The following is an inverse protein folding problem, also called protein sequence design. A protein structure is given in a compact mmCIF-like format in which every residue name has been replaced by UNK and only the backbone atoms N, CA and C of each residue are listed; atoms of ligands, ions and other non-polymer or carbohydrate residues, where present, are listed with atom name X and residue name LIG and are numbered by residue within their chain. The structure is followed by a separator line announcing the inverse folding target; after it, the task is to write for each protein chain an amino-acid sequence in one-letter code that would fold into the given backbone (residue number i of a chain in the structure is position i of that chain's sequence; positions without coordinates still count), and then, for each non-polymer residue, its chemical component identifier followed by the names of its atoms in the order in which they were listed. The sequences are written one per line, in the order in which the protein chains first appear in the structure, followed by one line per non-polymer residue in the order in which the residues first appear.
data_IF_975484752957
#
_entry.id   IF_975484752957
#
_cell.length_a   1.000
_cell.length_b   1.000
_cell.length_c   1.000
_cell.angle_alpha   90.00
_cell.angle_beta   90.00
_cell.angle_gamma   90.00
#
_symmetry.space_group_name_H-M   'P 1'
#
loop_
_entity.id
_entity.type
_entity.pdbx_description
1 polymer ?
#
# COMPACT_ATOMS: atom_id res chain seq x y z
N UNK A 1 -8.46 -8.00 -14.20
CA UNK A 1 -8.05 -8.93 -13.37
C UNK A 1 -8.54 -10.70 -14.27
N UNK A 2 -7.28 -11.64 -14.39
CA UNK A 2 -7.82 -13.04 -14.95
C UNK A 2 -8.59 -13.58 -14.27
N UNK A 3 -8.94 -14.87 -14.18
CA UNK A 3 -9.47 -15.87 -12.94
C UNK A 3 -8.70 -16.16 -12.59
N UNK A 4 -7.57 -16.33 -12.47
CA UNK A 4 -6.18 -16.76 -11.99
C UNK A 4 -5.81 -15.90 -10.82
N UNK A 5 -5.46 -14.53 -11.53
CA UNK A 5 -5.57 -13.28 -10.56
C UNK A 5 -6.89 -12.83 -9.62
N UNK A 6 -8.02 -13.38 -9.66
CA UNK A 6 -8.95 -13.32 -8.75
C UNK A 6 -9.18 -14.95 -7.72
N UNK A 7 -8.98 -15.82 -8.34
CA UNK A 7 -8.32 -16.51 -6.82
C UNK A 7 -7.30 -16.61 -6.34
N UNK A 8 -5.73 -15.89 -6.75
CA UNK A 8 -4.94 -15.18 -6.15
C UNK A 8 -5.32 -14.67 -5.04
N UNK A 9 -5.99 -13.49 -5.43
CA UNK A 9 -6.25 -12.30 -4.22
C UNK A 9 -7.38 -12.59 -3.60
N UNK A 10 -8.25 -13.47 -3.93
CA UNK A 10 -9.52 -14.14 -2.74
C UNK A 10 -8.66 -15.05 -1.63
N UNK A 11 -7.94 -15.75 -1.79
CA UNK A 11 -6.78 -16.58 -0.96
C UNK A 11 -6.06 -15.53 -0.29
N UNK A 12 -5.44 -14.60 -1.20
CA UNK A 12 -4.18 -13.70 -0.15
C UNK A 12 -5.43 -12.84 1.01
N UNK A 13 -6.39 -12.79 0.57
CA UNK A 13 -7.39 -11.75 1.30
C UNK A 13 -7.69 -12.65 2.39
N UNK A 14 -8.37 -13.41 2.22
CA UNK A 14 -8.55 -14.50 3.55
C UNK A 14 -7.24 -14.93 4.37
N UNK A 15 -5.98 -15.19 4.41
CA UNK A 15 -4.94 -15.10 4.60
C UNK A 15 -4.59 -14.04 5.60
N UNK A 16 -4.81 -12.77 5.16
CA UNK A 16 -4.31 -11.53 5.73
C UNK A 16 -5.42 -12.01 6.81
N UNK A 17 -6.39 -11.84 6.96
CA UNK A 17 -7.56 -11.19 7.43
C UNK A 17 -7.18 -12.65 8.85
N UNK A 18 -7.00 -13.76 8.40
CA UNK A 18 -7.01 -14.79 9.41
C UNK A 18 -5.69 -14.15 10.12
N UNK A 19 -4.26 -14.08 9.32
CA UNK A 19 -3.21 -14.17 10.23
C UNK A 19 -3.48 -12.65 10.92
N UNK A 20 -3.61 -11.67 10.62
CA UNK A 20 -4.07 -10.37 11.58
C UNK A 20 -4.74 -10.87 12.85
N UNK A 21 -5.68 -11.31 12.45
CA UNK A 21 -6.82 -11.81 13.60
C UNK A 21 -6.63 -12.33 14.71
N UNK A 22 -5.37 -13.49 14.09
CA UNK A 22 -4.31 -14.49 14.88
C UNK A 22 -3.52 -13.48 15.93
N UNK A 23 -2.42 -12.68 15.00
CA UNK A 23 -1.72 -11.67 15.74
C UNK A 23 -2.32 -11.05 17.20
N UNK A 24 -3.22 -10.39 16.57
CA UNK A 24 -3.94 -9.40 17.20
C UNK A 24 -4.51 -9.90 18.90
N UNK A 25 -5.17 -11.44 18.50
CA UNK A 25 -5.53 -12.22 19.60
C UNK A 25 -4.61 -12.68 20.66
N UNK A 26 -3.40 -12.93 19.89
CA UNK A 26 -1.91 -13.28 20.44
C UNK A 26 -1.35 -11.84 21.25
N UNK A 27 -1.66 -10.75 20.61
CA UNK A 27 -1.08 -9.97 21.15
C UNK A 27 -1.74 -9.21 22.54
N UNK A 28 -2.74 -9.30 22.10
CA UNK A 28 -4.01 -8.99 23.33
C UNK A 28 -4.07 -9.63 24.79
N UNK A 29 -4.06 -10.94 24.49
CA UNK A 29 -4.47 -11.88 25.37
C UNK A 29 -6.39 -12.12 25.86
N UNK A 30 -6.00 -12.12 26.98
CA UNK A 30 -8.00 -12.13 27.43
C UNK A 30 -8.02 -10.84 27.67
N UNK A 31 -7.32 -9.90 27.52
CA UNK A 31 -7.88 -8.28 27.95
C UNK A 31 -8.68 -7.85 26.88
N UNK A 32 -8.78 -6.31 26.82
CA UNK A 32 -10.05 -5.58 26.20
C UNK A 32 -8.96 -4.58 25.53
N UNK A 33 -8.67 -4.35 24.26
CA UNK A 33 -7.95 -3.37 23.88
C UNK A 33 -7.54 -1.98 24.28
N UNK A 34 -7.23 -1.21 25.01
CA UNK A 34 -7.68 0.58 25.47
C UNK A 34 -7.43 0.99 23.99
N UNK A 35 -6.42 1.25 23.08
CA UNK A 35 -6.16 2.03 22.13
C UNK A 35 -6.55 0.77 20.83
N UNK A 36 -7.25 0.97 19.85
CA UNK A 36 -7.12 0.33 18.20
C UNK A 36 -6.68 1.33 17.10
N UNK A 37 -6.00 1.08 16.61
CA UNK A 37 -5.14 1.62 15.46
C UNK A 37 -5.38 0.31 14.41
N UNK A 38 -5.44 1.65 13.30
CA UNK A 38 -5.24 0.82 11.61
C UNK A 38 -3.85 0.80 11.29
N UNK A 39 -3.15 0.98 12.11
CA UNK A 39 -1.13 1.28 11.38
C UNK A 39 -0.57 0.23 12.69
N UNK A 40 -0.17 -0.29 11.76
CA UNK A 40 1.17 -1.55 12.40
C UNK A 40 2.11 -1.32 12.01
N UNK A 41 3.05 -1.59 12.52
CA UNK A 41 4.69 -1.71 12.30
C UNK A 41 5.21 -2.85 11.45
N UNK A 42 4.56 -3.84 11.54
CA UNK A 42 4.50 -4.96 10.48
C UNK A 42 3.56 -5.40 9.87
N UNK A 43 2.85 -4.29 9.05
CA UNK A 43 1.84 -4.14 7.83
C UNK A 43 3.04 -4.03 6.97
N UNK A 44 2.74 -4.39 5.35
CA UNK A 44 3.99 -4.34 4.19
C UNK A 44 3.36 -3.30 3.44
N UNK A 45 2.43 -2.45 3.59
CA UNK A 45 2.54 -1.02 2.67
C UNK A 45 1.42 0.26 3.53
N UNK A 46 0.48 -0.93 4.27
CA UNK A 46 -0.51 0.49 4.85
C UNK A 46 0.22 1.59 5.85
N UNK A 47 -0.02 2.85 5.60
CA UNK A 47 0.56 3.74 6.59
C UNK A 47 2.09 4.28 6.17
N UNK A 48 2.90 3.12 5.50
CA UNK A 48 4.11 2.84 4.89
C UNK A 48 4.56 3.95 4.10
N UNK A 49 3.97 4.76 3.28
CA UNK A 49 4.15 5.90 1.98
C UNK A 49 5.91 6.47 2.49
N UNK A 50 6.63 6.19 1.36
CA UNK A 50 8.15 6.71 1.33
C UNK A 50 8.86 6.06 2.04
N UNK A 51 8.57 4.65 2.76
CA UNK A 51 9.29 3.54 3.61
C UNK A 51 9.38 2.28 2.53
N UNK A 52 10.65 1.64 2.44
CA UNK A 52 11.30 0.58 1.74
C UNK A 52 10.21 -0.50 1.60
N UNK A 53 9.67 -0.96 0.37
CA UNK A 53 9.20 -2.11 0.53
C UNK A 53 10.13 -3.17 1.10
N UNK A 54 9.08 -4.14 2.09
CA UNK A 54 10.35 -5.28 2.74
C UNK A 54 10.23 -6.67 1.14
N UNK A 55 9.51 -6.35 0.09
CA UNK A 55 10.43 -7.42 -0.84
C UNK A 55 11.41 -6.70 -1.82
N UNK A 56 11.14 -5.51 -2.51
CA UNK A 56 11.97 -5.30 -3.60
C UNK A 56 12.69 -3.79 -3.05
N UNK A 57 12.70 -3.40 -1.85
CA UNK A 57 13.09 -1.67 -1.37
C UNK A 57 12.58 -0.63 -1.71
N UNK A 58 12.17 -0.32 -3.08
CA UNK A 58 11.40 0.39 -3.72
C UNK A 58 10.45 1.38 -3.09
N UNK A 59 10.50 2.36 -2.79
CA UNK A 59 9.49 3.14 -1.88
C UNK A 59 7.75 3.13 -2.12
N UNK A 60 7.38 2.58 -1.02
CA UNK A 60 6.29 2.50 -0.82
C UNK A 60 4.81 3.76 -1.76
N UNK A 61 4.68 3.41 -3.15
CA UNK A 61 3.65 4.75 -3.10
C UNK A 61 2.07 4.49 -2.47
N UNK A 62 1.48 6.21 -2.87
CA UNK A 62 0.60 6.30 -2.04
C UNK A 62 -0.47 7.04 -3.67
N UNK A 63 -2.00 6.31 -3.30
CA UNK A 63 -3.18 7.14 -3.99
C UNK A 63 -4.24 7.76 -3.39
N UNK A 64 -4.84 8.69 -3.47
CA UNK A 64 -5.62 9.41 -2.31
C UNK A 64 -7.36 9.23 -3.54
N UNK A 65 -8.33 8.69 -3.23
CA UNK A 65 -9.46 9.07 -3.86
C UNK A 65 -10.65 9.06 -2.73
N UNK A 66 -11.47 10.02 -3.16
CA UNK A 66 -12.82 10.19 -2.36
C UNK A 66 -12.57 10.29 -0.79
N UNK A 67 -11.64 10.51 -0.02
CA UNK A 67 -10.85 10.62 1.42
C UNK A 67 -10.59 9.31 1.66
N UNK A 68 -9.79 8.61 1.07
CA UNK A 68 -8.94 7.30 1.31
C UNK A 68 -7.99 7.21 0.51
N UNK A 69 -7.35 7.16 1.95
CA UNK A 69 -5.45 6.42 1.29
C UNK A 69 -5.33 4.84 0.90
N UNK A 70 -4.76 4.98 -0.66
CA UNK A 70 -4.15 3.50 -0.50
C UNK A 70 -3.05 3.47 -1.01
N UNK A 71 -1.72 2.74 -0.12
CA UNK A 71 -0.56 2.32 -0.24
C UNK A 71 -0.56 1.12 -1.22
N UNK A 72 0.67 0.94 -1.78
CA UNK A 72 1.00 -0.30 -2.22
C UNK A 72 3.00 0.44 -2.90
N UNK A 73 3.15 -1.41 -3.32
CA UNK A 73 4.39 -1.16 -3.80
C UNK A 73 4.42 -1.06 -5.57
N UNK A 74 4.57 -0.22 -6.23
CA UNK A 74 5.10 -0.17 -7.68
C UNK A 74 5.86 -0.95 -8.48
N UNK A 75 7.07 -1.23 -7.84
CA UNK A 75 7.62 -2.36 -8.38
C UNK A 75 7.30 -3.80 -8.21
N UNK A 76 6.30 -4.23 -6.93
CA UNK A 76 5.97 -5.78 -6.80
C UNK A 76 4.49 -5.77 -7.52
N UNK A 77 3.50 -4.54 -7.60
CA UNK A 77 2.02 -4.64 -7.98
C UNK A 77 1.99 -4.25 -9.08
N UNK A 78 2.78 -3.13 -10.08
CA UNK A 78 2.36 -2.08 -11.11
C UNK A 78 3.34 -2.57 -12.05
N UNK A 79 4.01 -3.28 -12.40
CA UNK A 79 5.34 -3.48 -13.03
C UNK A 79 6.42 -1.68 -12.90
N UNK A 80 6.44 -1.22 -11.60
CA UNK A 80 6.91 -0.33 -11.63
C UNK A 80 5.99 1.27 -12.39
N UNK A 81 5.10 0.77 -12.66
CA UNK A 81 4.07 2.16 -13.02
C UNK A 81 3.57 2.89 -11.54
N UNK A 82 3.69 3.92 -11.40
CA UNK A 82 3.15 5.01 -10.07
C UNK A 82 1.88 5.18 -10.63
N UNK A 83 0.21 5.00 -10.37
CA UNK A 83 -0.78 4.95 -10.26
C UNK A 83 -0.66 6.43 -10.35
N UNK A 84 -1.61 7.13 -10.77
CA UNK A 84 -2.15 8.27 -10.73
C UNK A 84 -2.58 8.93 -9.25
N UNK A 85 -2.06 9.62 -8.71
CA UNK A 85 -2.37 10.22 -7.33
C UNK A 85 -3.62 11.23 -7.92
N UNK A 86 -4.71 11.49 -7.69
CA UNK A 86 -5.86 12.35 -8.52
C UNK A 86 -5.39 13.86 -8.10
N UNK A 87 -4.52 13.99 -6.47
CA UNK A 87 -4.24 15.27 -6.45
C UNK A 87 -3.25 15.99 -7.28
N UNK A 88 -2.22 15.07 -7.07
CA UNK A 88 -0.88 15.69 -7.80
C UNK A 88 -1.28 15.06 -9.30
N UNK A 89 -1.61 14.66 -9.62
CA UNK A 89 -2.12 14.33 -11.34
C UNK A 89 -2.91 15.49 -12.09
N UNK A 90 -3.68 16.06 -11.06
CA UNK A 90 -4.71 17.17 -11.72
C UNK A 90 -3.88 18.45 -11.62
N UNK A 91 -2.94 18.97 -10.45
CA UNK A 91 -1.84 20.11 -10.71
C UNK A 91 -1.29 19.83 -11.64
N UNK A 92 -0.22 18.87 -11.83
CA UNK A 92 0.80 18.50 -12.94
C UNK A 92 0.15 18.16 -14.21
N UNK A 93 -1.55 17.98 -14.58
CA UNK A 93 -1.28 17.32 -15.63
C UNK A 93 -1.05 16.06 -16.05
N UNK A 94 -1.78 15.10 -17.44
CA UNK A 94 -2.08 13.95 -17.83
C UNK A 94 -1.59 13.01 -17.41
N UNK A 95 -1.56 12.46 -16.40
CA UNK A 95 -0.84 10.87 -15.40
C UNK A 95 0.96 11.52 -14.86
N UNK A 96 1.38 12.23 -15.13
CA UNK A 96 2.24 12.68 -14.80
C UNK A 96 2.97 12.90 -12.89
N UNK A 97 3.57 12.31 -12.24
CA UNK A 97 4.83 11.11 -12.77
C UNK A 97 3.89 9.71 -12.94
N UNK A 98 4.73 8.96 -13.71
CA UNK A 98 4.40 7.82 -14.57
C UNK A 98 5.59 6.69 -13.85
N UNK A 99 6.57 6.82 -13.35
CA UNK A 99 7.38 5.77 -13.06
C UNK A 99 8.14 6.46 -11.49
N UNK A 100 8.45 5.20 -10.91
CA UNK A 100 9.26 6.30 -9.76
C UNK A 100 10.91 6.62 -10.12
N UNK A 101 11.36 6.34 -11.49
CA UNK A 101 12.24 7.76 -11.64
C UNK A 101 12.04 8.87 -11.73
N UNK A 102 10.63 9.18 -12.86
CA UNK A 102 10.12 10.29 -12.99
C UNK A 102 9.33 11.16 -11.19
N UNK A 103 9.14 10.21 -10.89
CA UNK A 103 8.87 11.19 -9.47
C UNK A 103 10.17 11.57 -8.87
N UNK A 104 11.55 10.28 -8.45
CA UNK A 104 12.43 11.19 -8.19
C UNK A 104 12.97 12.38 -8.34
N UNK A 105 12.87 12.46 -10.18
CA UNK A 105 13.07 13.77 -10.72
C UNK A 105 12.20 14.93 -10.43
N UNK A 106 11.16 14.40 -10.04
CA UNK A 106 10.20 15.55 -10.09
C UNK A 106 10.31 16.09 -8.03
N UNK A 107 11.24 15.10 -7.59
CA UNK A 107 11.72 15.55 -6.45
C UNK A 107 12.94 16.36 -5.99
N UNK A 108 13.46 16.26 -6.87
CA UNK A 108 14.74 16.83 -7.40
C UNK A 108 15.07 18.90 -7.74
N UNK A 109 13.69 19.22 -7.99
CA UNK A 109 13.29 20.22 -8.45
C UNK A 109 12.77 21.02 -7.62
#
# INVERSE_FOLDING_TARGET
LSPDEVATLYEVTRRSLREWTERLREEIGDRFPEKITAFHPEMAAHGKYGEPCPVCASPIQRIRYAGRETNYCAGCQTDGKVLADRGLSRLLGADWPRTLEDLEELKRR
#
